data_IF_546009243212
#
_entry.id   IF_546009243212
#
_cell.length_a   1.000
_cell.length_b   1.000
_cell.length_c   1.000
_cell.angle_alpha   90.00
_cell.angle_beta   90.00
_cell.angle_gamma   90.00
#
_symmetry.space_group_name_H-M   'P 1'
#
loop_
_entity.id
_entity.type
_entity.pdbx_description
1 polymer ?
#
# COMPACT_ATOMS: atom_id res chain seq x y z
N UNK A 1 7.51 14.04 2.21
CA UNK A 1 6.42 13.96 2.50
C UNK A 1 5.45 15.06 2.73
N UNK A 2 5.85 15.89 3.28
CA UNK A 2 4.92 17.00 3.59
C UNK A 2 4.50 17.51 2.55
N UNK A 3 4.88 17.45 1.47
CA UNK A 3 4.14 18.16 0.07
C UNK A 3 3.16 17.21 -0.63
N UNK A 4 3.51 15.92 -0.46
CA UNK A 4 2.52 15.29 -0.15
C UNK A 4 1.17 15.35 0.17
N UNK A 5 1.88 15.54 1.27
CA UNK A 5 0.64 15.47 2.28
C UNK A 5 -0.42 16.58 1.97
N UNK A 6 0.34 17.61 2.05
CA UNK A 6 -0.35 19.21 1.90
C UNK A 6 -1.02 19.19 -0.02
N UNK A 7 -0.82 18.63 -0.86
CA UNK A 7 -1.22 18.73 -2.09
C UNK A 7 -2.06 17.88 -2.09
N UNK A 8 -2.16 17.02 -0.77
CA UNK A 8 -3.55 16.23 -1.05
C UNK A 8 -4.70 16.76 0.19
N UNK A 9 -4.49 16.94 1.01
CA UNK A 9 -5.30 18.20 1.94
C UNK A 9 -6.07 19.40 0.61
N UNK A 10 -5.17 19.66 -0.04
CA UNK A 10 -5.68 20.18 -1.21
C UNK A 10 -6.29 19.76 -1.91
N UNK A 11 -6.34 19.14 -2.79
CA UNK A 11 -7.35 17.96 -3.64
C UNK A 11 -8.57 17.50 -2.71
N UNK A 12 -8.71 17.56 -1.44
CA UNK A 12 -9.92 16.87 -1.03
C UNK A 12 -10.59 17.92 -0.71
N UNK A 13 -10.11 19.11 -0.43
CA UNK A 13 -11.17 21.20 -0.27
C UNK A 13 -11.55 21.23 -1.58
N UNK A 14 -10.65 20.92 -2.80
CA UNK A 14 -10.47 21.46 -4.09
C UNK A 14 -11.08 20.73 -4.82
N UNK A 15 -11.70 19.99 -5.58
CA UNK A 15 -12.08 19.14 -6.69
C UNK A 15 -11.11 19.18 -7.82
N UNK A 16 -10.52 21.01 -8.51
CA UNK A 16 -10.26 21.11 -9.87
C UNK A 16 -8.43 20.07 -9.46
N UNK A 17 -8.08 20.63 -8.12
CA UNK A 17 -6.91 19.93 -7.51
C UNK A 17 -7.00 18.48 -7.22
N UNK A 18 -7.89 17.86 -6.79
CA UNK A 18 -7.60 16.36 -7.47
C UNK A 18 -6.83 15.48 -8.43
N UNK A 19 -6.59 15.79 -9.36
CA UNK A 19 -5.71 15.42 -10.16
C UNK A 19 -3.84 15.41 -9.60
N UNK A 20 -4.32 16.53 -9.27
CA UNK A 20 -2.36 16.97 -8.68
C UNK A 20 -2.36 16.23 -7.25
N UNK A 21 -3.03 16.04 -6.42
CA UNK A 21 -3.18 15.11 -5.58
C UNK A 21 -3.44 13.62 -5.49
N UNK A 22 -3.73 12.86 -6.83
CA UNK A 22 -3.10 11.70 -7.18
C UNK A 22 -2.01 11.63 -7.91
N UNK A 23 -1.42 12.61 -8.60
CA UNK A 23 -0.10 12.76 -8.83
C UNK A 23 1.20 12.85 -7.82
N UNK A 24 0.36 13.52 -7.09
CA UNK A 24 1.65 14.14 -5.86
C UNK A 24 1.82 12.45 -5.20
N UNK A 25 0.65 11.76 -4.87
CA UNK A 25 0.57 10.35 -4.06
C UNK A 25 1.34 9.39 -5.27
N UNK A 26 1.13 9.63 -6.45
CA UNK A 26 2.06 8.25 -7.19
C UNK A 26 3.25 9.27 -7.06
N UNK A 27 3.77 9.99 -7.35
CA UNK A 27 5.11 10.85 -6.89
C UNK A 27 5.75 10.01 -5.67
N UNK A 28 5.15 10.09 -4.56
CA UNK A 28 5.44 9.98 -3.19
C UNK A 28 5.71 8.32 -3.06
N UNK A 29 5.00 7.95 -3.76
CA UNK A 29 4.81 5.99 -3.98
C UNK A 29 5.91 5.22 -4.71
N UNK A 30 6.10 5.95 -5.51
CA UNK A 30 7.28 5.34 -7.33
C UNK A 30 8.55 5.66 -7.08
N UNK A 31 8.68 6.71 -5.63
CA UNK A 31 10.03 6.59 -4.83
C UNK A 31 11.02 5.61 -4.48
N UNK A 32 9.99 4.98 -3.41
CA UNK A 32 10.48 3.68 -3.15
C UNK A 32 10.68 2.53 -3.72
N UNK A 33 9.64 2.18 -4.75
CA UNK A 33 9.47 1.39 -5.62
C UNK A 33 10.45 1.26 -6.89
N UNK A 34 11.29 3.07 -6.86
CA UNK A 34 12.50 3.05 -7.64
C UNK A 34 13.75 2.67 -7.41
N UNK A 35 13.86 2.74 -5.55
CA UNK A 35 15.33 2.84 -5.29
C UNK A 35 15.41 0.85 -4.43
N UNK A 36 13.85 0.29 -4.61
CA UNK A 36 13.75 -1.45 -4.91
C UNK A 36 13.62 -1.85 -6.64
N UNK A 37 13.88 -1.18 -7.36
CA UNK A 37 13.58 -1.78 -8.43
C UNK A 37 14.66 -2.73 -8.94
N UNK A 38 14.13 -4.11 -9.67
CA UNK A 38 15.16 -5.45 -9.81
C UNK A 38 15.58 -5.02 -10.85
N UNK A 39 16.65 -4.83 -11.21
CA UNK A 39 17.12 -4.30 -12.29
C UNK A 39 18.03 -5.67 -13.38
N UNK A 40 17.74 -6.76 -12.48
CA UNK A 40 18.16 -7.99 -13.19
C UNK A 40 17.19 -8.15 -14.39
N UNK A 41 15.84 -7.82 -14.31
CA UNK A 41 14.78 -7.99 -15.33
C UNK A 41 14.91 -7.04 -16.33
N UNK A 42 16.32 -6.32 -16.22
CA UNK A 42 15.84 -5.36 -17.52
C UNK A 42 16.35 -6.03 -18.57
N UNK A 43 16.16 -5.98 -19.58
CA UNK A 43 16.04 -6.54 -20.97
C UNK A 43 16.67 -5.20 -21.89
N UNK A 44 17.41 -5.71 -22.60
CA UNK A 44 17.51 -4.84 -24.04
C UNK A 44 17.04 -5.66 -25.52
N UNK A 45 16.25 -4.20 -26.18
CA UNK A 45 15.69 -4.88 -26.96
C UNK A 45 16.48 -4.66 -28.92
N UNK A 46 16.53 -5.38 -29.54
CA UNK A 46 17.21 -5.30 -30.45
C UNK A 46 16.58 -5.65 -32.05
N UNK A 47 16.60 -5.16 -32.97
CA UNK A 47 15.70 -4.98 -33.84
C UNK A 47 16.89 -5.21 -35.13
N UNK A 48 16.48 -6.67 -35.93
CA UNK A 48 17.78 -7.20 -37.01
C UNK A 48 16.76 -7.99 -37.88
N UNK A 49 16.91 -7.57 -39.02
CA UNK A 49 16.34 -8.28 -40.25
C UNK A 49 17.19 -9.04 -41.56
N UNK A 50 18.88 -9.65 -40.80
CA UNK A 50 19.69 -10.41 -41.71
C UNK A 50 19.47 -11.74 -41.08
N UNK A 51 18.89 -12.83 -41.40
CA UNK A 51 18.93 -14.32 -40.72
C UNK A 51 20.74 -14.64 -40.46
N UNK A 52 21.59 -13.98 -40.27
CA UNK A 52 23.05 -14.61 -40.35
C UNK A 52 22.73 -13.59 -38.68
N UNK A 53 22.45 -12.35 -38.69
CA UNK A 53 22.73 -11.68 -37.79
C UNK A 53 21.88 -12.42 -36.62
N UNK A 54 20.52 -12.86 -36.81
CA UNK A 54 19.17 -12.74 -35.88
C UNK A 54 19.60 -14.71 -35.61
N UNK A 55 20.44 -15.52 -36.32
CA UNK A 55 20.87 -16.48 -35.82
C UNK A 55 21.79 -16.44 -34.67
N UNK A 56 23.18 -15.75 -34.71
CA UNK A 56 24.34 -15.39 -34.12
C UNK A 56 23.64 -15.11 -33.01
N UNK A 57 22.44 -13.89 -32.51
CA UNK A 57 21.63 -13.29 -31.40
C UNK A 57 20.98 -14.58 -30.85
N UNK A 58 20.59 -15.45 -31.55
CA UNK A 58 19.71 -16.98 -30.77
C UNK A 58 20.69 -17.71 -29.49
N UNK A 59 21.81 -17.72 -30.92
CA UNK A 59 22.80 -19.11 -30.13
C UNK A 59 23.67 -17.91 -29.22
N UNK A 60 23.49 -17.02 -29.06
CA UNK A 60 24.33 -15.92 -27.67
C UNK A 60 23.73 -16.14 -26.63
N UNK A 61 24.61 -16.64 -25.52
CA UNK A 61 23.74 -16.82 -23.89
C UNK A 61 22.74 -15.42 -23.22
N UNK A 62 23.00 -14.90 -23.78
CA UNK A 62 22.10 -13.72 -22.98
C UNK A 62 20.62 -13.42 -23.78
N UNK A 63 20.35 -14.78 -24.91
CA UNK A 63 19.36 -14.55 -25.52
C UNK A 63 18.27 -14.58 -24.65
N UNK A 64 16.83 -14.25 -24.45
CA UNK A 64 15.14 -14.21 -24.01
C UNK A 64 14.59 -14.27 -25.00
N UNK A 65 14.29 -13.81 -25.99
CA UNK A 65 13.04 -14.45 -26.92
C UNK A 65 13.54 -13.63 -27.94
N UNK A 66 12.32 -13.97 -28.91
CA UNK A 66 12.46 -13.02 -30.12
C UNK A 66 10.80 -12.85 -30.86
N UNK A 67 10.67 -12.37 -31.60
CA UNK A 67 9.29 -11.97 -32.16
C UNK A 67 9.45 -11.06 -33.42
N UNK A 68 8.76 -12.43 -34.41
CA UNK A 68 8.83 -11.81 -35.55
C UNK A 68 7.74 -10.90 -36.08
N UNK A 69 8.59 -9.77 -37.12
CA UNK A 69 7.63 -8.64 -37.51
C UNK A 69 7.68 -8.70 -39.25
N UNK A 70 6.75 -8.19 -39.36
CA UNK A 70 6.90 -8.04 -41.27
C UNK A 70 7.68 -8.49 -41.96
N UNK A 71 9.00 -7.68 -42.01
CA UNK A 71 10.48 -6.70 -42.52
C UNK A 71 11.53 -7.25 -41.92
N UNK A 72 11.39 -7.53 -39.94
CA UNK A 72 12.31 -7.88 -39.43
C UNK A 72 12.24 -8.80 -38.24
N UNK A 73 13.05 -9.00 -37.20
CA UNK A 73 13.00 -9.92 -36.33
C UNK A 73 13.04 -8.87 -34.79
N UNK A 74 12.32 -8.45 -33.79
CA UNK A 74 12.51 -8.22 -32.51
C UNK A 74 13.31 -8.98 -31.62
N UNK A 75 14.55 -8.78 -31.15
CA UNK A 75 15.48 -9.67 -30.47
C UNK A 75 15.56 -9.02 -29.11
N UNK A 76 14.47 -9.71 -28.05
CA UNK A 76 15.26 -9.77 -26.77
C UNK A 76 15.62 -10.52 -26.35
N UNK A 77 17.25 -9.68 -25.56
CA UNK A 77 18.09 -9.91 -24.40
C UNK A 77 18.46 -9.44 -23.29
N UNK A 78 18.76 -10.31 -22.48
CA UNK A 78 19.32 -10.24 -21.46
C UNK A 78 20.78 -9.60 -21.02
N UNK A 79 20.95 -8.62 -19.94
CA UNK A 79 21.89 -8.00 -19.50
C UNK A 79 23.02 -8.29 -19.41
N UNK A 80 24.34 -8.81 -19.88
CA UNK A 80 25.60 -8.94 -19.52
C UNK A 80 26.16 -9.02 -18.17
N UNK A 81 25.82 -7.36 -17.77
CA UNK A 81 26.27 -6.79 -16.93
C UNK A 81 24.99 -5.53 -16.52
N UNK A 82 25.10 -5.84 -14.80
CA UNK A 82 24.53 -4.81 -14.18
C UNK A 82 24.39 -3.86 -13.33
N UNK A 83 24.56 -2.75 -13.33
CA UNK A 83 24.74 -1.94 -12.79
C UNK A 83 24.01 -1.37 -11.63
N UNK A 84 23.55 -1.54 -10.75
CA UNK A 84 22.97 -1.47 -9.66
C UNK A 84 23.52 -0.26 -9.35
N UNK A 85 22.18 1.14 -9.49
CA UNK A 85 22.39 2.94 -9.17
C UNK A 85 21.40 2.51 -7.81
N UNK A 86 20.37 1.64 -7.66
CA UNK A 86 19.67 2.08 -6.80
C UNK A 86 19.85 2.11 -5.40
N UNK A 87 19.34 2.88 -4.49
CA UNK A 87 19.83 2.21 -3.11
C UNK A 87 18.64 1.24 -2.62
N UNK A 88 18.88 0.30 -2.70
CA UNK A 88 18.25 -0.81 -2.10
C UNK A 88 17.82 -1.06 -0.89
N UNK A 89 18.74 -0.29 0.01
CA UNK A 89 18.78 0.02 1.79
C UNK A 89 17.28 0.75 1.82
N UNK A 90 17.46 1.30 0.99
CA UNK A 90 16.48 2.39 1.55
C UNK A 90 15.30 1.81 1.41
N UNK A 91 14.57 0.95 0.24
CA UNK A 91 13.48 0.43 0.10
C UNK A 91 13.37 -0.23 1.20
N UNK A 92 14.19 -1.55 1.57
CA UNK A 92 14.06 -2.36 2.91
C UNK A 92 14.24 -1.83 3.79
N UNK A 93 14.46 -0.61 4.93
CA UNK A 93 14.19 0.28 5.46
C UNK A 93 12.94 0.59 5.61
N UNK A 94 12.51 1.05 4.60
CA UNK A 94 10.72 1.80 4.28
C UNK A 94 9.85 0.21 4.70
N UNK A 95 10.04 -0.54 4.32
CA UNK A 95 9.31 -1.98 4.13
C UNK A 95 9.08 -2.33 5.48
N UNK A 96 10.50 -2.33 6.30
CA UNK A 96 10.48 -3.20 7.58
C UNK A 96 10.02 -2.22 8.63
N UNK A 97 9.93 -0.57 8.11
CA UNK A 97 9.36 0.71 9.06
C UNK A 97 8.06 0.18 9.21
N UNK A 98 7.29 0.34 7.65
CA UNK A 98 6.16 -0.02 7.46
C UNK A 98 5.18 -1.32 8.37
N UNK A 99 6.22 -2.95 7.92
CA UNK A 99 5.85 -3.69 8.89
C UNK A 99 5.77 -3.61 10.07
N UNK A 100 6.68 -2.70 10.40
CA UNK A 100 7.12 -2.65 12.41
C UNK A 100 6.12 -1.72 12.81
N UNK A 101 5.80 -0.50 11.83
CA UNK A 101 4.04 0.36 12.47
C UNK A 101 2.95 -0.21 12.62
N UNK A 102 2.72 -1.17 12.00
CA UNK A 102 1.56 -2.07 11.50
C UNK A 102 1.82 -2.67 12.99
N UNK A 103 2.83 -3.63 13.09
CA UNK A 103 2.72 -4.89 14.34
C UNK A 103 2.58 -3.57 15.51
N UNK A 104 3.73 -3.01 15.48
CA UNK A 104 3.11 -1.64 16.58
C UNK A 104 1.49 -1.24 17.21
N UNK A 105 0.58 -1.06 15.77
CA UNK A 105 -0.78 -1.22 15.97
C UNK A 105 -1.35 -2.30 16.31
N UNK A 106 -1.30 -3.46 16.06
CA UNK A 106 -1.43 -4.21 16.66
C UNK A 106 -1.41 -5.09 17.95
N UNK A 107 -0.23 -4.49 18.38
CA UNK A 107 0.14 -4.83 19.83
C UNK A 107 0.60 -4.21 21.19
N UNK A 108 0.54 -2.95 20.71
CA UNK A 108 0.98 -1.38 21.21
C UNK A 108 -0.37 -0.70 21.35
N UNK A 109 -1.13 -0.75 20.58
CA UNK A 109 -2.81 -0.33 20.68
C UNK A 109 -3.78 -1.44 20.82
N UNK A 110 -4.17 -2.44 19.71
CA UNK A 110 -5.21 -3.14 19.82
C UNK A 110 -5.00 -4.29 21.04
N UNK A 111 -4.03 -5.00 21.08
CA UNK A 111 -4.19 -5.64 22.37
C UNK A 111 -3.58 -5.22 23.63
N UNK A 112 -2.95 -3.83 23.32
CA UNK A 112 -2.81 -3.14 24.88
C UNK A 112 -4.32 -2.79 25.60
N UNK A 113 -4.94 -2.08 24.53
CA UNK A 113 -6.39 -1.35 25.09
C UNK A 113 -7.74 -2.21 25.14
N UNK A 114 -7.54 -3.88 24.31
CA UNK A 114 -8.96 -4.35 24.37
C UNK A 114 -8.38 -6.05 24.75
N UNK A 115 -8.94 -6.48 25.39
CA UNK A 115 -9.14 -8.08 25.86
C UNK A 115 -9.26 -9.02 24.27
N UNK A 116 -8.57 -9.78 24.56
CA UNK A 116 -8.06 -10.93 23.42
C UNK A 116 -9.70 -11.74 22.79
N UNK A 117 -10.81 -11.55 23.90
CA UNK A 117 -11.89 -12.09 23.81
C UNK A 117 -12.90 -11.16 22.62
N UNK A 118 -12.70 -9.96 22.92
CA UNK A 118 -13.47 -8.81 22.45
C UNK A 118 -12.87 -8.19 20.93
N UNK A 119 -12.19 -8.73 20.53
CA UNK A 119 -11.81 -8.11 18.97
C UNK A 119 -10.92 -9.63 18.20
N UNK A 120 -10.94 -10.04 17.26
CA UNK A 120 -10.75 -10.93 16.14
C UNK A 120 -9.82 -10.10 14.95
N UNK A 121 -8.78 -10.32 14.91
CA UNK A 121 -8.21 -9.84 13.61
C UNK A 121 -8.56 -10.69 12.67
N UNK A 122 -8.59 -10.25 11.19
CA UNK A 122 -9.16 -10.87 10.28
C UNK A 122 -7.79 -10.92 9.69
N UNK A 123 -7.38 -9.73 9.06
CA UNK A 123 -6.66 -8.93 7.16
C UNK A 123 -5.64 -7.70 8.53
N UNK A 124 -4.42 -8.41 7.83
CA UNK A 124 -3.54 -7.75 7.90
C UNK A 124 -2.75 -7.55 7.01
N UNK A 125 -3.27 -6.71 5.83
CA UNK A 125 -2.60 -6.25 4.23
C UNK A 125 -1.76 -5.00 4.41
N UNK A 126 -0.66 -5.14 4.26
CA UNK A 126 0.66 -4.00 4.14
C UNK A 126 0.35 -2.50 5.11
N UNK A 127 -0.76 -1.95 5.18
CA UNK A 127 -0.98 -1.02 6.00
C UNK A 127 -2.42 -0.71 6.34
N UNK A 128 -2.98 -1.76 6.55
CA UNK A 128 -4.99 -2.00 6.76
C UNK A 128 -4.83 -3.18 7.13
N UNK A 129 -5.54 -2.60 8.99
CA UNK A 129 -6.30 -3.91 9.56
C UNK A 129 -7.73 -4.17 9.46
N UNK A 130 -7.98 -5.26 9.43
CA UNK A 130 -9.72 -5.71 9.56
C UNK A 130 -9.90 -6.53 10.87
N UNK A 131 -10.51 -5.51 11.16
CA UNK A 131 -10.55 -6.31 13.01
C UNK A 131 -12.53 -6.12 13.11
N UNK A 132 -12.70 -7.47 13.61
CA UNK A 132 -13.70 -7.28 14.16
C UNK A 132 -13.62 -7.44 15.80
N UNK A 133 -15.00 -6.39 16.09
CA UNK A 133 -15.11 -6.66 18.18
C UNK A 133 -16.24 -7.22 18.07
N UNK A 134 -16.48 -7.28 19.57
CA UNK A 134 -17.48 -7.76 20.23
C UNK A 134 -18.42 -6.52 19.82
N UNK A 135 -18.01 -5.33 20.56
CA UNK A 135 -19.09 -4.25 20.66
C UNK A 135 -19.19 -3.40 19.81
N UNK A 136 -20.56 -2.51 19.40
CA UNK A 136 -20.72 -1.43 18.51
C UNK A 136 -20.17 -0.75 18.33
N UNK A 137 -19.48 0.16 19.14
CA UNK A 137 -18.23 1.35 19.69
C UNK A 137 -17.13 0.83 20.74
N UNK A 138 -16.54 -0.14 19.91
CA UNK A 138 -15.56 -0.11 20.23
C UNK A 138 -14.69 0.55 21.48
N UNK A 139 -14.28 1.32 21.10
CA UNK A 139 -13.36 2.68 21.53
C UNK A 139 -13.94 3.16 22.67
N UNK A 140 -15.34 3.27 22.79
CA UNK A 140 -15.87 3.55 24.18
C UNK A 140 -16.52 2.26 25.03
N UNK A 141 -17.03 1.06 24.20
CA UNK A 141 -17.04 0.21 25.30
C UNK A 141 -15.95 -0.68 25.96
N UNK A 142 -15.50 -1.35 24.82
CA UNK A 142 -14.58 -2.69 24.54
C UNK A 142 -13.52 -2.60 25.21
N UNK A 143 -12.83 -0.78 25.68
CA UNK A 143 -11.53 -0.55 26.23
C UNK A 143 -11.48 -0.87 27.62
N UNK A 144 -10.89 -1.72 28.17
CA UNK A 144 -10.62 -2.49 29.13
C UNK A 144 -10.55 -0.96 30.68
N UNK A 145 -11.44 -1.19 31.10
CA UNK A 145 -11.59 -0.07 32.20
C UNK A 145 -10.80 0.65 33.16
N UNK A 146 -9.40 -0.24 33.45
CA UNK A 146 -8.37 0.39 34.10
C UNK A 146 -7.11 1.15 32.69
N UNK A 147 -7.76 0.76 31.74
CA UNK A 147 -6.78 1.38 30.57
C UNK A 147 -7.38 2.77 30.00
N UNK A 148 -8.47 2.81 30.14
CA UNK A 148 -9.54 4.33 29.86
C UNK A 148 -8.99 5.57 29.85
N UNK A 149 -8.16 5.73 30.88
CA UNK A 149 -7.50 6.97 31.23
C UNK A 149 -6.75 7.68 30.53
N UNK A 150 -5.55 6.62 30.12
CA UNK A 150 -4.42 6.17 29.63
C UNK A 150 -4.30 6.04 27.99
N UNK A 151 -6.35 5.60 28.04
CA UNK A 151 -6.36 5.52 26.21
C UNK A 151 -6.69 7.04 25.93
N UNK A 152 -7.59 8.01 26.76
CA UNK A 152 -7.98 9.34 26.67
C UNK A 152 -6.48 10.26 26.19
N UNK A 153 -5.06 10.32 27.10
CA UNK A 153 -4.15 10.68 26.93
C UNK A 153 -3.62 10.31 25.47
N UNK A 154 -3.37 9.04 25.09
CA UNK A 154 -2.89 8.60 23.82
C UNK A 154 -3.24 7.97 22.92
N UNK A 155 -4.64 8.66 22.60
CA UNK A 155 -5.75 8.07 21.18
C UNK A 155 -5.20 8.57 20.42
N UNK A 156 -4.18 9.85 20.68
CA UNK A 156 -4.23 10.88 19.05
C UNK A 156 -2.30 10.59 18.53
N UNK A 157 -1.61 9.61 19.55
CA UNK A 157 -0.68 9.13 18.82
C UNK A 157 -0.54 7.61 18.11
N UNK A 158 -1.76 7.28 17.90
CA UNK A 158 -2.79 6.30 16.73
C UNK A 158 -3.38 6.83 15.72
N UNK A 159 -4.98 7.50 16.62
CA UNK A 159 -6.01 8.10 15.55
C UNK A 159 -5.43 10.02 15.63
N UNK A 160 -6.40 9.88 13.77
CA UNK A 160 -6.75 11.70 13.80
C UNK A 160 -7.21 12.07 14.96
N UNK A 161 -6.93 13.17 15.69
CA UNK A 161 -7.75 14.29 16.67
C UNK A 161 -8.95 14.32 15.69
N UNK A 162 -10.13 14.43 16.84
CA UNK A 162 -11.49 14.20 16.51
C UNK A 162 -11.97 15.59 17.10
N UNK A 163 -11.70 16.03 18.15
CA UNK A 163 -12.13 17.07 18.99
C UNK A 163 -12.45 18.63 17.96
N UNK A 164 -12.37 18.69 16.81
CA UNK A 164 -12.30 19.36 15.82
C UNK A 164 -12.05 19.20 14.04
N UNK A 165 -13.35 19.60 13.47
CA UNK A 165 -13.00 19.16 11.90
C UNK A 165 -12.06 19.03 11.28
N UNK A 166 -11.24 20.68 10.99
CA UNK A 166 -10.36 20.97 10.63
C UNK A 166 -8.83 20.00 11.13
N UNK A 167 -8.84 20.00 12.02
CA UNK A 167 -8.01 19.35 12.60
C UNK A 167 -7.95 17.93 12.32
N UNK A 168 -9.20 17.05 12.23
CA UNK A 168 -9.39 15.70 11.78
C UNK A 168 -9.62 15.78 10.18
N UNK A 169 -9.63 16.37 9.36
CA UNK A 169 -9.33 16.64 8.04
C UNK A 169 -7.88 16.74 7.63
N UNK A 170 -6.79 17.66 8.65
CA UNK A 170 -5.65 17.78 8.61
C UNK A 170 -4.90 16.28 8.93
N UNK A 171 -5.11 15.75 9.90
CA UNK A 171 -4.77 14.09 10.13
C UNK A 171 -5.30 13.10 9.34
N UNK A 172 -6.19 13.36 8.99
CA UNK A 172 -6.80 12.19 7.90
C UNK A 172 -5.43 12.41 6.91
N UNK A 173 -4.74 12.95 6.43
CA UNK A 173 -3.61 12.75 5.91
C UNK A 173 -2.16 13.13 6.14
N UNK A 174 -2.22 13.18 7.66
CA UNK A 174 -0.82 13.12 8.39
C UNK A 174 -0.20 11.33 8.44
N UNK A 175 1.37 11.26 8.01
CA UNK A 175 1.32 10.27 7.92
C UNK A 175 1.74 9.42 9.19
N UNK A 176 1.90 8.09 9.35
CA UNK A 176 1.56 7.35 10.34
C UNK A 176 0.61 7.35 11.32
N UNK A 177 -0.30 8.31 11.28
CA UNK A 177 -1.75 8.04 12.02
C UNK A 177 -2.92 6.47 11.11
N UNK A 178 -3.32 5.77 12.16
CA UNK A 178 -4.46 5.31 11.62
C UNK A 178 -5.74 6.07 11.37
N UNK A 179 -6.67 5.53 10.61
CA UNK A 179 -7.94 6.40 9.86
C UNK A 179 -9.04 4.70 10.24
N UNK A 180 -10.05 4.76 10.33
CA UNK A 180 -11.38 4.32 9.80
C UNK A 180 -11.34 4.99 8.54
N UNK A 181 -11.78 3.74 7.56
CA UNK A 181 -12.09 3.63 5.92
C UNK A 181 -13.34 3.11 6.09
N UNK A 182 -13.89 2.48 6.73
CA UNK A 182 -15.26 1.66 7.21
C UNK A 182 -15.57 1.17 8.04
N UNK A 183 -16.77 1.15 8.35
CA UNK A 183 -17.28 0.50 9.76
C UNK A 183 -18.68 -0.89 9.35
N UNK A 184 -18.63 -1.34 10.40
CA UNK A 184 -19.79 -2.56 10.44
C UNK A 184 -19.93 -3.77 10.53
N UNK A 185 -20.98 -4.39 10.76
CA UNK A 185 -21.68 -6.20 11.00
C UNK A 185 -20.52 -7.00 10.72
N UNK A 186 -20.67 -7.20 9.21
CA UNK A 186 -20.11 -8.51 8.87
C UNK A 186 -18.74 -8.61 7.74
N UNK A 187 -18.12 -9.26 7.42
CA UNK A 187 -17.00 -9.09 6.49
C UNK A 187 -16.82 -10.87 6.25
N UNK A 188 -16.75 -11.42 5.42
CA UNK A 188 -16.61 -12.67 4.73
C UNK A 188 -15.29 -12.49 3.77
N UNK A 189 -14.39 -13.24 4.33
CA UNK A 189 -12.60 -13.33 3.96
C UNK A 189 -12.74 -15.17 2.77
N UNK A 190 -12.64 -15.12 1.51
CA UNK A 190 -12.70 -16.26 0.97
C UNK A 190 -11.01 -16.74 0.74
N UNK A 191 -10.16 -15.87 0.22
CA UNK A 191 -9.01 -16.43 0.39
C UNK A 191 -7.88 -14.65 0.90
N UNK A 192 -6.70 -14.84 1.35
CA UNK A 192 -5.84 -13.88 1.37
C UNK A 192 -5.62 -12.23 0.85
N UNK A 193 -6.22 -11.97 -0.29
CA UNK A 193 -6.50 -11.19 -0.70
C UNK A 193 -7.78 -10.59 -1.36
N UNK A 194 -9.25 -11.77 -1.31
CA UNK A 194 -10.29 -11.99 -1.50
C UNK A 194 -11.22 -11.97 -0.68
N UNK A 195 -12.20 -10.85 -0.16
CA UNK A 195 -12.68 -10.41 1.12
C UNK A 195 -14.17 -10.30 0.12
N UNK A 196 -15.20 -10.62 0.53
CA UNK A 196 -16.84 -10.25 0.56
C UNK A 196 -17.30 -9.33 1.47
N UNK A 197 -17.87 -8.21 0.96
CA UNK A 197 -17.91 -7.20 2.29
C UNK A 197 -20.00 -7.07 2.31
N UNK A 198 -20.00 -7.04 3.67
CA UNK A 198 -21.35 -6.57 4.09
C UNK A 198 -20.99 -5.78 5.41
N UNK A 199 -19.82 -4.83 5.56
CA UNK A 199 -20.24 -4.58 6.96
C UNK A 199 -18.73 -4.83 7.72
N UNK A 200 -17.73 -4.04 8.08
CA UNK A 200 -16.71 -4.06 8.95
C UNK A 200 -15.68 -2.66 9.33
N UNK A 201 -15.44 -2.67 10.26
CA UNK A 201 -13.80 -1.82 10.70
C UNK A 201 -12.74 -2.23 9.99
N UNK A 202 -12.10 -1.26 9.33
CA UNK A 202 -11.10 -1.03 7.70
C UNK A 202 -10.42 0.13 8.26
N UNK A 203 -9.55 -0.45 9.15
CA UNK A 203 -8.72 0.98 9.42
C UNK A 203 -7.09 0.97 8.65
N UNK A 204 -6.64 2.05 8.56
CA UNK A 204 -6.04 2.45 7.63
C UNK A 204 -4.74 3.21 8.01
N UNK A 205 -3.38 2.97 7.80
CA UNK A 205 -2.46 4.47 8.21
C UNK A 205 -2.26 5.02 6.84
N UNK A 206 -1.64 6.19 7.20
CA UNK A 206 -1.93 6.99 5.90
C UNK A 206 -1.32 7.34 4.21
N UNK A 207 -1.07 6.36 3.68
CA UNK A 207 -0.80 5.96 2.65
C UNK A 207 -1.75 5.04 1.80
N UNK A 208 -1.75 5.28 0.38
CA UNK A 208 -2.94 4.31 -0.91
C UNK A 208 -2.14 4.03 -1.75
N UNK A 209 -2.28 2.50 -2.23
CA UNK A 209 -1.70 2.33 -3.75
C UNK A 209 -3.40 1.99 -4.39
N UNK A 210 -3.37 1.53 -5.55
CA UNK A 210 -4.66 0.99 -6.13
C UNK A 210 -4.07 -0.11 -7.56
N UNK A 211 -5.19 -1.18 -7.74
CA UNK A 211 -5.04 -1.71 -8.89
C UNK A 211 -6.58 -2.48 -9.65
N UNK A 212 -6.98 -1.95 -10.26
CA UNK A 212 -8.38 -3.15 -10.72
C UNK A 212 -8.47 -3.93 -12.01
N UNK A 213 -9.31 -4.96 -11.81
CA UNK A 213 -9.81 -5.60 -13.18
C UNK A 213 -9.71 -7.01 -13.39
N UNK A 214 -10.57 -7.79 -13.83
CA UNK A 214 -11.89 -8.17 -14.22
C UNK A 214 -12.84 -9.42 -13.72
N UNK A 215 -14.12 -9.62 -13.42
CA UNK A 215 -15.14 -8.38 -13.86
C UNK A 215 -16.32 -9.09 -13.55
N UNK A 216 -16.63 -9.05 -12.20
CA UNK A 216 -18.54 -9.35 -12.08
C UNK A 216 -18.27 -8.87 -10.57
N UNK A 217 -18.58 -7.40 -10.16
CA UNK A 217 -19.20 -6.73 -8.95
C UNK A 217 -18.00 -7.04 -8.18
N UNK A 218 -16.51 -6.11 -7.89
CA UNK A 218 -15.40 -6.39 -6.86
C UNK A 218 -14.45 -5.24 -7.19
N UNK A 219 -14.92 -4.04 -6.22
CA UNK A 219 -13.85 -2.69 -6.49
C UNK A 219 -12.45 -3.04 -6.10
N UNK A 220 -11.53 -3.73 -6.60
CA UNK A 220 -10.04 -3.95 -5.85
C UNK A 220 -9.61 -2.06 -5.42
N UNK A 221 -8.85 -1.64 -4.51
CA UNK A 221 -7.28 -2.75 -4.24
C UNK A 221 -7.13 -2.14 -2.88
N UNK A 222 -6.53 -2.99 -2.43
CA UNK A 222 -5.18 -2.93 -1.43
C UNK A 222 -4.27 -1.55 -1.34
N UNK A 223 -4.62 -1.82 0.05
CA UNK A 223 -3.39 -1.61 0.84
C UNK A 223 -2.35 -1.21 0.59
N UNK A 224 -1.66 -0.91 1.53
CA UNK A 224 -0.13 0.06 1.26
C UNK A 224 0.78 -0.15 2.56
N UNK A 225 1.78 1.16 2.71
CA UNK A 225 2.87 1.23 3.32
C UNK A 225 2.56 1.96 4.54
#
# INVERSE_FOLDING_TARGET
MEAVSNARREGDVDKSKAMIAEMMKLVGNTAFGRSGMDMSKHKEVKYESSDKAIKNKIEHFTFHGLEELNDACEITMKKRRLNNKNSIHLSIAIYQRAKLRMLQFYYDCIDFYFDRSDFQCQELDTDSANIAFSCENPFQDCIKPELRAHFKEHKYDWFPRDYNIEVAKFDRRTPGLFKDEWSGDAMRRVFSREVVETMVFLILMGLRLLYRSASRYKVQTRVSD
#
